data_IF_423340679309
#
_entry.id   IF_423340679309
#
_cell.length_a   1.000
_cell.length_b   1.000
_cell.length_c   1.000
_cell.angle_alpha   90.00
_cell.angle_beta   90.00
_cell.angle_gamma   90.00
#
_symmetry.space_group_name_H-M   'P 1'
#
loop_
_entity.id
_entity.type
_entity.pdbx_description
1 polymer ?
#
# COMPACT_ATOMS: atom_id res chain seq x y z
N UNK A 1 -13.06 8.49 -16.67
CA UNK A 1 -13.61 7.23 -16.53
C UNK A 1 -15.09 6.80 -17.51
N UNK A 2 -15.17 5.89 -17.79
CA UNK A 2 -17.39 5.52 -17.96
C UNK A 2 -17.55 4.58 -17.02
N UNK A 3 -18.95 4.89 -17.34
CA UNK A 3 -19.42 3.88 -16.77
C UNK A 3 -19.39 2.70 -17.08
N UNK A 4 -19.55 1.15 -16.47
CA UNK A 4 -19.19 -0.21 -16.64
C UNK A 4 -20.73 -0.40 -17.40
N UNK A 5 -20.21 -0.85 -18.48
CA UNK A 5 -21.41 -1.43 -19.71
C UNK A 5 -21.26 -3.41 -19.97
N UNK A 6 -22.20 -4.15 -19.83
CA UNK A 6 -22.48 -5.60 -20.12
C UNK A 6 -21.48 -5.87 -21.34
N UNK A 7 -20.54 -7.15 -21.23
CA UNK A 7 -20.04 -7.28 -22.33
C UNK A 7 -20.44 -8.83 -22.86
N UNK A 8 -21.33 -8.92 -23.99
CA UNK A 8 -21.98 -10.62 -23.93
C UNK A 8 -21.37 -11.46 -23.84
N UNK A 9 -21.16 -12.82 -23.42
CA UNK A 9 -20.45 -13.34 -23.24
C UNK A 9 -18.87 -12.98 -22.52
N UNK A 10 -18.58 -11.66 -21.97
CA UNK A 10 -16.95 -11.31 -21.56
C UNK A 10 -17.00 -10.49 -20.33
N UNK A 11 -18.06 -10.73 -19.95
CA UNK A 11 -18.56 -10.00 -18.30
C UNK A 11 -18.77 -8.59 -18.71
N UNK A 12 -17.97 -7.35 -17.57
CA UNK A 12 -18.23 -5.72 -18.33
C UNK A 12 -17.17 -5.00 -18.55
N UNK A 13 -17.49 -4.05 -19.13
CA UNK A 13 -16.49 -3.28 -19.61
C UNK A 13 -16.75 -1.78 -19.31
N UNK A 14 -15.28 -1.05 -19.11
CA UNK A 14 -15.41 0.74 -18.72
C UNK A 14 -14.08 0.79 -19.42
N UNK A 15 -14.94 2.29 -20.24
CA UNK A 15 -13.23 3.05 -20.58
C UNK A 15 -12.79 4.27 -19.92
N UNK A 16 -11.34 4.07 -19.72
CA UNK A 16 -10.86 4.66 -18.99
C UNK A 16 -9.86 5.51 -19.73
N UNK A 17 -9.19 6.45 -19.29
CA UNK A 17 -8.39 7.07 -20.22
C UNK A 17 -6.72 6.93 -20.21
N UNK A 18 -6.22 6.59 -20.41
CA UNK A 18 -4.58 5.49 -20.95
C UNK A 18 -4.05 6.76 -19.30
N UNK A 19 -4.23 7.55 -19.11
CA UNK A 19 -3.54 8.15 -18.11
C UNK A 19 -3.96 7.90 -16.76
N UNK A 20 -5.52 8.30 -16.96
CA UNK A 20 -6.17 7.63 -15.64
C UNK A 20 -5.78 6.48 -15.14
N UNK A 21 -5.86 5.29 -16.20
CA UNK A 21 -5.68 3.62 -15.66
C UNK A 21 -4.04 3.52 -15.44
N UNK A 22 -3.53 4.51 -15.66
CA UNK A 22 -1.73 4.72 -15.47
C UNK A 22 -2.07 4.94 -13.55
N UNK A 23 -2.57 6.22 -13.80
CA UNK A 23 -2.54 6.47 -12.30
C UNK A 23 -3.07 5.85 -11.79
N UNK A 24 -4.51 4.93 -11.85
CA UNK A 24 -5.73 3.97 -10.80
C UNK A 24 -4.64 2.91 -10.52
N UNK A 25 -3.66 2.16 -11.91
CA UNK A 25 -2.81 1.09 -11.69
C UNK A 25 -1.67 1.51 -10.54
N UNK A 26 -1.36 2.75 -10.66
CA UNK A 26 -0.10 3.16 -9.79
C UNK A 26 -0.70 3.01 -8.33
N UNK A 27 -2.13 3.61 -7.75
CA UNK A 27 -2.77 3.54 -6.62
C UNK A 27 -2.65 2.14 -5.90
N UNK A 28 -3.36 1.33 -7.14
CA UNK A 28 -2.77 -0.20 -6.68
C UNK A 28 -1.73 -0.98 -6.40
N UNK A 29 -0.73 -0.56 -7.31
CA UNK A 29 0.39 -1.42 -7.21
C UNK A 29 1.06 -0.82 -5.98
N UNK A 30 0.63 0.43 -5.56
CA UNK A 30 1.29 1.33 -3.95
C UNK A 30 0.94 0.34 -2.74
N UNK A 31 -0.32 0.56 -2.85
CA UNK A 31 -1.18 -0.03 -1.78
C UNK A 31 -0.88 -1.73 -1.53
N UNK A 32 -0.50 -2.42 -2.87
CA UNK A 32 0.35 -3.92 -2.77
C UNK A 32 1.34 -4.17 -1.98
N UNK A 33 2.49 -3.09 -2.98
CA UNK A 33 3.77 -2.77 -2.03
C UNK A 33 3.78 -2.24 -0.25
N UNK A 34 3.08 -1.56 0.09
CA UNK A 34 2.57 -0.89 1.48
C UNK A 34 2.39 -2.80 2.34
N UNK A 35 1.09 -3.28 1.74
CA UNK A 35 0.69 -4.82 2.26
C UNK A 35 1.74 -5.28 2.19
N UNK A 36 2.54 -5.75 0.99
CA UNK A 36 4.26 -6.74 1.60
C UNK A 36 5.14 -6.09 2.47
N UNK A 37 5.32 -4.75 2.37
CA UNK A 37 6.28 -4.11 3.36
C UNK A 37 5.75 -4.46 4.46
N UNK A 38 4.25 -4.25 5.45
CA UNK A 38 4.10 -4.35 6.01
C UNK A 38 3.76 -6.04 6.48
N UNK A 39 3.34 -7.03 6.09
CA UNK A 39 3.99 -7.74 6.18
C UNK A 39 5.03 -8.91 6.62
N UNK A 40 6.74 -7.85 5.80
CA UNK A 40 7.77 -8.04 6.10
C UNK A 40 7.97 -7.75 7.49
N UNK A 41 7.58 -6.27 7.60
CA UNK A 41 8.09 -5.38 9.11
C UNK A 41 7.54 -6.71 10.47
N UNK A 42 6.66 -7.37 10.06
CA UNK A 42 5.73 -7.89 11.09
C UNK A 42 6.60 -9.16 11.21
N UNK A 43 6.62 -9.86 9.92
CA UNK A 43 7.37 -11.07 10.22
C UNK A 43 9.05 -10.58 10.99
N UNK A 44 9.75 -9.07 10.36
CA UNK A 44 11.23 -9.10 11.27
C UNK A 44 10.86 -8.90 12.86
N UNK A 45 10.07 -8.11 13.26
CA UNK A 45 9.57 -7.88 14.33
C UNK A 45 9.38 -9.09 15.00
N UNK A 46 8.71 -10.07 14.68
CA UNK A 46 8.60 -11.09 15.12
C UNK A 46 9.72 -11.92 15.72
N UNK A 47 10.70 -11.81 14.73
CA UNK A 47 12.36 -12.35 14.94
C UNK A 47 13.17 -11.36 15.78
N UNK A 48 12.63 -10.76 16.61
CA UNK A 48 13.18 -9.30 17.29
C UNK A 48 14.15 -9.11 16.65
N UNK A 49 13.56 -8.10 15.62
CA UNK A 49 14.28 -7.46 14.49
C UNK A 49 13.87 -6.28 14.72
N UNK A 50 14.00 -5.34 15.48
CA UNK A 50 13.53 -4.26 15.03
C UNK A 50 14.00 -3.33 13.91
N UNK A 51 12.71 -2.88 13.01
CA UNK A 51 13.38 -2.52 11.80
C UNK A 51 12.91 -0.91 12.09
N UNK A 52 12.40 -0.34 12.87
CA UNK A 52 11.79 1.31 13.74
C UNK A 52 12.75 1.65 14.33
N UNK A 53 14.11 0.52 15.08
CA UNK A 53 14.85 1.39 16.19
C UNK A 53 15.30 3.10 15.80
N UNK A 54 15.18 3.79 14.99
CA UNK A 54 15.99 4.51 14.41
C UNK A 54 14.74 5.39 14.06
N UNK A 55 13.70 4.96 13.06
CA UNK A 55 13.17 5.54 11.77
C UNK A 55 11.82 6.04 12.66
N UNK A 56 11.20 7.45 12.22
CA UNK A 56 10.04 8.35 12.68
C UNK A 56 8.84 7.21 12.15
N UNK A 57 7.67 7.36 12.74
CA UNK A 57 6.35 6.27 12.78
C UNK A 57 5.87 7.25 12.30
N UNK A 58 6.25 8.14 11.10
CA UNK A 58 5.45 8.96 10.19
C UNK A 58 5.32 8.08 8.63
N UNK A 59 4.24 7.81 8.46
CA UNK A 59 4.03 7.46 6.89
C UNK A 59 3.87 8.42 6.79
N UNK A 60 4.94 9.64 5.34
CA UNK A 60 4.59 10.43 5.06
C UNK A 60 3.26 9.82 3.60
N UNK A 61 2.46 11.01 3.39
CA UNK A 61 1.36 10.94 2.49
C UNK A 61 1.66 10.09 1.62
N UNK A 62 0.98 8.83 1.57
CA UNK A 62 0.96 7.92 0.42
C UNK A 62 0.44 8.31 -1.22
N UNK A 63 1.28 8.12 -1.97
CA UNK A 63 0.95 8.25 -3.44
C UNK A 63 1.74 9.73 -3.58
N UNK A 64 2.40 10.66 -2.70
CA UNK A 64 3.05 11.46 -3.62
C UNK A 64 3.69 11.75 -4.52
N UNK A 65 4.51 10.68 -4.67
CA UNK A 65 5.55 10.72 -5.68
C UNK A 65 4.78 10.36 -7.50
N UNK A 66 3.73 9.47 -7.42
CA UNK A 66 3.01 8.95 -7.93
C UNK A 66 2.13 10.18 -8.35
N UNK A 67 1.52 11.17 -7.52
CA UNK A 67 0.62 12.32 -8.09
C UNK A 67 1.78 13.32 -8.43
N UNK A 68 3.26 13.87 -8.42
CA UNK A 68 3.54 14.38 -8.61
C UNK A 68 3.69 15.82 -7.65
N UNK A 69 3.61 15.57 -6.13
CA UNK A 69 3.25 16.22 -5.24
C UNK A 69 4.04 16.05 -4.21
N UNK A 70 5.57 17.14 -4.77
CA UNK A 70 7.22 16.94 -3.82
C UNK A 70 6.27 17.60 -2.81
N UNK A 71 7.06 17.17 -1.15
CA UNK A 71 7.21 17.80 -0.42
C UNK A 71 7.38 19.05 0.16
N UNK A 72 7.67 20.02 -1.06
CA UNK A 72 7.68 21.40 -0.71
C UNK A 72 6.71 22.19 -0.94
N UNK A 73 5.56 22.07 -1.59
CA UNK A 73 4.57 22.52 -1.80
C UNK A 73 3.19 22.70 -1.07
N UNK A 74 3.52 21.77 0.39
CA UNK A 74 2.12 21.71 1.08
C UNK A 74 2.32 22.67 2.29
N UNK A 75 3.68 23.24 2.63
CA UNK A 75 4.13 23.78 3.57
C UNK A 75 3.55 25.11 3.43
N UNK A 76 2.66 25.65 3.08
CA UNK A 76 2.25 26.96 2.75
C UNK A 76 1.51 26.97 3.77
N UNK A 77 1.92 27.17 4.99
CA UNK A 77 1.54 28.09 6.39
C UNK A 77 -0.22 28.06 7.29
N UNK A 78 -0.62 27.29 7.66
CA UNK A 78 -1.33 27.99 8.42
C UNK A 78 -0.70 29.01 9.19
N UNK A 79 -1.49 29.55 9.44
CA UNK A 79 -1.19 30.78 10.37
C UNK A 79 -1.46 30.49 11.60
N UNK A 80 -0.44 29.76 12.47
CA UNK A 80 -0.45 29.96 14.39
C UNK A 80 0.20 30.90 14.44
N UNK A 81 -0.46 31.92 15.38
CA UNK A 81 -0.11 33.08 16.21
C UNK A 81 0.97 33.11 16.54
N UNK A 82 2.26 34.10 16.48
CA UNK A 82 3.52 34.08 16.96
C UNK A 82 3.29 33.99 18.79
N UNK A 83 4.16 33.11 19.28
CA UNK A 83 4.24 32.95 20.50
C UNK A 83 5.77 33.16 20.78
N UNK A 84 6.45 34.70 21.09
CA UNK A 84 7.05 35.59 21.53
C UNK A 84 8.12 34.26 22.39
N UNK A 85 9.78 34.38 21.66
CA UNK A 85 10.73 33.89 22.31
C UNK A 85 12.00 33.99 21.39
N UNK A 86 12.67 35.48 22.02
CA UNK A 86 13.96 35.67 21.85
C UNK A 86 15.42 34.56 21.56
N UNK A 87 16.04 35.01 20.54
CA UNK A 87 18.03 34.83 20.77
C UNK A 87 18.35 33.84 20.67
N UNK A 88 19.73 33.95 19.96
CA UNK A 88 20.53 32.93 20.19
C UNK A 88 21.29 32.40 18.90
N UNK A 89 22.72 33.71 18.34
CA UNK A 89 23.86 33.26 17.64
C UNK A 89 24.45 32.00 18.10
N UNK A 90 24.85 30.75 17.30
CA UNK A 90 26.54 30.73 17.20
C UNK A 90 26.81 29.67 16.22
N UNK A 91 27.66 29.75 15.09
CA UNK A 91 28.56 28.97 14.37
C UNK A 91 29.97 29.41 14.47
N UNK A 92 31.23 28.59 14.03
CA UNK A 92 31.43 27.45 14.32
C UNK A 92 32.98 27.23 14.32
N UNK A 93 33.37 26.07 14.67
CA UNK A 93 35.33 26.06 14.19
C UNK A 93 36.27 24.95 14.72
N UNK A 94 36.05 23.94 13.09
CA UNK A 94 37.51 23.69 13.29
C UNK A 94 38.06 22.40 13.20
N UNK A 95 38.85 21.84 12.47
CA UNK A 95 39.59 21.04 11.95
C UNK A 95 39.47 19.37 11.65
N UNK A 96 40.32 18.78 10.54
CA UNK A 96 40.44 17.63 10.41
C UNK A 96 41.88 16.87 9.98
N UNK A 97 42.18 16.44 9.77
CA UNK A 97 43.48 15.07 8.97
C UNK A 97 43.21 13.83 8.49
N UNK A 98 43.41 13.62 7.60
CA UNK A 98 43.49 12.53 6.42
C UNK A 98 43.70 11.30 7.04
N UNK A 99 43.37 10.53 5.81
CA UNK A 99 43.47 9.29 5.21
C UNK A 99 44.32 8.57 5.29
N UNK A 100 44.33 7.11 5.82
CA UNK A 100 45.08 6.29 4.08
C UNK A 100 44.72 5.02 3.48
N UNK A 101 44.28 5.10 2.15
CA UNK A 101 43.89 4.09 1.38
C UNK A 101 44.43 2.50 2.03
N UNK A 102 44.43 1.73 1.49
CA UNK A 102 45.01 0.58 0.39
C UNK A 102 43.93 -0.36 0.36
N UNK A 103 43.49 -0.77 -1.10
CA UNK A 103 42.87 -1.55 -1.74
C UNK A 103 43.74 -2.91 -2.22
N UNK A 104 43.57 -4.17 -2.44
CA UNK A 104 44.45 -5.62 -2.50
C UNK A 104 43.54 -6.24 -3.12
N UNK A 105 43.51 -6.84 -4.65
CA UNK A 105 43.33 -6.85 -5.88
C UNK A 105 42.18 -7.89 -5.81
N UNK A 106 41.00 -8.39 -6.27
CA UNK A 106 39.89 -9.25 -6.33
C UNK A 106 39.83 -9.92 -7.45
N UNK A 107 40.24 -11.19 -7.72
CA UNK A 107 40.58 -12.29 -8.68
C UNK A 107 39.17 -12.95 -9.38
N UNK A 108 38.44 -12.29 -10.62
CA UNK A 108 37.68 -12.08 -11.26
C UNK A 108 37.20 -14.02 -11.49
N UNK A 109 37.93 -15.13 -11.49
CA UNK A 109 37.39 -16.39 -12.07
C UNK A 109 37.23 -17.48 -10.87
N UNK A 110 36.11 -17.65 -10.45
CA UNK A 110 35.23 -18.33 -10.04
C UNK A 110 33.93 -18.77 -10.01
N UNK A 111 33.30 -18.17 -11.22
CA UNK A 111 31.72 -18.52 -11.05
C UNK A 111 32.29 -19.35 -12.30
N UNK A 112 31.89 -20.77 -12.21
CA UNK A 112 30.65 -21.63 -13.18
C UNK A 112 30.76 -23.09 -12.58
N UNK A 113 29.61 -23.23 -11.92
CA UNK A 113 29.03 -24.87 -12.62
C UNK A 113 27.85 -24.59 -11.38
N UNK A 114 26.48 -24.88 -11.79
CA UNK A 114 25.56 -25.31 -11.42
C UNK A 114 25.19 -26.66 -11.30
N UNK A 115 25.01 -27.24 -10.17
CA UNK A 115 24.19 -28.77 -10.18
C UNK A 115 22.91 -28.54 -9.14
N UNK A 116 21.87 -29.58 -9.32
CA UNK A 116 20.67 -29.96 -8.38
C UNK A 116 21.10 -30.38 -6.89
N UNK A 117 19.39 -30.21 -6.32
CA UNK A 117 19.64 -30.37 -5.41
C UNK A 117 19.41 -31.70 -4.45
N UNK A 118 20.93 -31.84 -3.80
CA UNK A 118 21.39 -33.25 -3.08
C UNK A 118 20.42 -33.04 -2.02
N UNK A 119 19.65 -34.02 -1.08
CA UNK A 119 19.17 -34.40 -0.33
C UNK A 119 20.36 -35.08 0.88
N UNK A 120 20.98 -34.05 1.41
CA UNK A 120 22.26 -34.32 2.08
C UNK A 120 21.67 -33.99 3.42
N UNK A 121 22.58 -34.54 4.44
CA UNK A 121 22.76 -34.42 6.18
C UNK A 121 22.72 -32.91 6.08
N UNK A 122 22.31 -31.65 6.77
CA UNK A 122 22.24 -30.29 6.66
C UNK A 122 23.77 -30.47 7.23
N UNK A 123 25.27 -29.58 6.75
CA UNK A 123 26.29 -29.36 7.05
C UNK A 123 26.21 -28.55 8.36
N UNK A 124 27.08 -28.50 9.45
CA UNK A 124 26.87 -27.45 10.51
C UNK A 124 27.47 -26.24 10.52
N UNK A 125 27.02 -25.43 10.12
CA UNK A 125 27.28 -23.77 10.81
C UNK A 125 28.87 -23.87 11.22
N UNK A 126 29.35 -22.63 11.14
CA UNK A 126 30.34 -22.14 11.90
C UNK A 126 30.30 -22.29 13.45
N UNK A 127 29.09 -22.35 13.73
CA UNK A 127 28.60 -22.72 15.83
C UNK A 127 28.63 -24.22 15.90
N UNK A 128 28.34 -25.13 14.77
CA UNK A 128 28.39 -26.49 14.96
C UNK A 128 26.46 -26.92 15.45
N UNK A 129 25.51 -26.07 15.28
CA UNK A 129 24.44 -26.37 15.56
C UNK A 129 24.10 -26.94 14.27
N UNK A 130 23.03 -28.36 14.53
CA UNK A 130 21.80 -28.38 13.71
C UNK A 130 20.86 -27.49 13.48
N UNK A 131 19.80 -27.87 12.21
CA UNK A 131 18.99 -26.46 11.66
C UNK A 131 17.85 -26.79 13.36
N UNK A 132 17.64 -28.16 13.63
CA UNK A 132 16.64 -27.95 14.60
C UNK A 132 16.97 -27.28 15.67
N UNK A 133 18.43 -27.14 16.05
CA UNK A 133 18.78 -26.64 17.18
C UNK A 133 18.99 -24.78 17.18
N UNK A 134 18.96 -24.67 16.07
CA UNK A 134 18.87 -23.04 15.13
C UNK A 134 17.82 -22.75 15.49
N UNK A 135 16.39 -23.31 15.53
CA UNK A 135 14.80 -22.95 15.39
C UNK A 135 14.49 -22.89 16.63
N UNK A 136 15.13 -23.72 17.58
CA UNK A 136 14.87 -24.39 19.16
C UNK A 136 15.75 -22.97 19.92
N UNK A 137 16.53 -22.42 19.28
CA UNK A 137 17.39 -20.81 19.84
C UNK A 137 16.66 -19.58 19.64
N UNK A 138 15.87 -19.80 18.14
CA UNK A 138 14.94 -18.68 17.78
C UNK A 138 13.58 -18.53 18.52
N UNK A 139 13.49 -17.75 19.24
CA UNK A 139 12.03 -17.31 20.09
C UNK A 139 10.99 -17.08 19.22
N UNK A 140 10.60 -17.79 18.20
CA UNK A 140 9.58 -17.76 17.24
C UNK A 140 8.58 -18.32 17.92
N UNK A 141 7.40 -17.22 17.90
CA UNK A 141 6.36 -17.91 17.94
C UNK A 141 5.35 -17.47 16.69
N UNK A 142 4.97 -18.17 16.08
CA UNK A 142 3.88 -18.19 15.00
C UNK A 142 2.53 -17.87 15.12
N UNK A 143 2.37 -17.64 16.53
CA UNK A 143 0.63 -17.44 17.10
C UNK A 143 1.16 -16.64 17.98
N UNK A 144 2.16 -15.54 18.06
CA UNK A 144 2.58 -14.49 18.91
C UNK A 144 1.11 -13.59 18.69
N UNK A 145 0.60 -12.51 19.27
CA UNK A 145 -0.14 -11.49 19.09
C UNK A 145 0.45 -10.68 18.24
N UNK A 146 -0.35 -10.36 17.27
CA UNK A 146 0.13 -9.46 16.52
C UNK A 146 0.04 -7.88 16.40
N UNK A 147 1.09 -7.22 16.55
CA UNK A 147 0.25 -5.76 16.84
C UNK A 147 -0.78 -5.25 15.78
N UNK A 148 -1.24 -3.88 15.84
CA UNK A 148 -2.22 -3.31 14.47
C UNK A 148 -1.09 -2.82 13.19
N UNK A 149 -1.60 -3.27 12.01
CA UNK A 149 -0.28 -2.47 11.12
C UNK A 149 0.06 -1.39 11.32
N UNK A 150 0.84 -0.85 11.14
CA UNK A 150 1.47 0.65 11.44
C UNK A 150 1.11 1.65 10.46
N UNK A 151 1.48 1.08 9.07
CA UNK A 151 0.60 2.11 8.01
C UNK A 151 -0.87 2.21 8.40
N UNK A 152 -1.21 3.68 8.33
CA UNK A 152 -3.07 3.24 8.40
C UNK A 152 -3.50 2.85 7.48
N UNK A 153 -3.22 3.50 5.92
CA UNK A 153 -3.54 3.04 4.95
C UNK A 153 -4.10 1.33 5.06
N UNK A 154 -3.19 0.87 5.45
CA UNK A 154 -3.27 -0.66 5.57
C UNK A 154 -4.10 -1.53 6.78
N UNK A 155 -3.93 -0.08 7.83
CA UNK A 155 -4.87 -0.47 9.02
C UNK A 155 -6.29 -0.29 8.51
N UNK A 156 -6.58 0.73 7.71
CA UNK A 156 -7.57 0.76 7.02
C UNK A 156 -8.39 -0.38 6.19
N UNK A 157 -7.58 -0.90 5.48
CA UNK A 157 -7.63 -2.11 4.63
C UNK A 157 -8.11 -3.15 5.68
N UNK A 158 -7.47 -3.87 6.59
CA UNK A 158 -7.30 -5.12 7.44
C UNK A 158 -7.63 -4.36 8.56
N UNK A 159 -8.98 -4.12 8.88
CA UNK A 159 -9.70 -3.28 10.33
C UNK A 159 -9.93 -4.64 11.20
N UNK A 160 -9.56 -4.13 12.21
CA UNK A 160 -9.62 -5.35 13.31
C UNK A 160 -10.65 -5.87 13.83
N UNK A 161 -10.93 -7.17 14.01
CA UNK A 161 -11.51 -7.98 13.45
C UNK A 161 -12.50 -8.45 15.18
N UNK A 162 -12.34 -7.38 16.33
CA UNK A 162 -12.62 -7.13 17.73
C UNK A 162 -12.81 -5.43 17.83
N UNK A 163 -13.57 -5.00 18.92
CA UNK A 163 -13.35 -3.75 19.14
C UNK A 163 -12.02 -3.51 20.92
N UNK A 164 -12.26 -5.09 20.94
CA UNK A 164 -11.21 -5.53 22.54
C UNK A 164 -10.01 -5.45 21.76
N UNK A 165 -8.43 -5.10 21.73
CA UNK A 165 -7.25 -5.14 21.68
C UNK A 165 -6.64 -5.64 21.17
N UNK A 166 -7.06 -6.67 22.65
CA UNK A 166 -5.95 -7.84 22.87
C UNK A 166 -6.60 -8.97 22.20
N UNK A 167 -8.36 -9.25 21.85
CA UNK A 167 -9.05 -10.64 21.06
C UNK A 167 -8.27 -10.05 19.57
N UNK A 168 -8.46 -8.42 19.38
CA UNK A 168 -8.13 -8.24 17.94
C UNK A 168 -6.65 -8.34 17.63
N UNK A 169 -5.57 -8.36 18.82
CA UNK A 169 -4.60 -9.09 18.10
C UNK A 169 -4.48 -10.38 18.03
N UNK A 170 -4.50 -11.30 18.77
CA UNK A 170 -5.35 -12.54 18.57
C UNK A 170 -5.57 -13.44 17.28
N UNK A 171 -6.74 -12.74 17.12
CA UNK A 171 -6.90 -12.77 15.81
C UNK A 171 -6.72 -12.23 14.28
N UNK A 172 -5.85 -11.13 15.01
CA UNK A 172 -4.56 -10.60 13.56
C UNK A 172 -3.83 -12.28 13.10
N UNK A 173 -2.62 -12.12 14.37
CA UNK A 173 -1.87 -13.73 14.72
C UNK A 173 -2.72 -14.70 13.38
N UNK A 174 -3.80 -15.15 13.65
CA UNK A 174 -4.74 -16.35 13.14
C UNK A 174 -5.03 -15.81 11.83
N UNK A 175 -5.77 -14.50 11.57
CA UNK A 175 -6.42 -14.67 10.18
C UNK A 175 -5.62 -13.47 8.72
N UNK A 176 -4.71 -12.47 9.85
CA UNK A 176 -4.42 -11.61 9.28
C UNK A 176 -3.30 -11.68 7.75
N UNK A 177 -2.26 -12.60 8.06
CA UNK A 177 -1.22 -13.25 6.91
C UNK A 177 -2.37 -13.89 5.77
N UNK A 178 -2.86 -14.77 6.17
CA UNK A 178 -4.11 -14.73 4.28
C UNK A 178 -4.87 -14.17 4.06
N UNK A 179 -5.48 -13.07 4.80
CA UNK A 179 -6.11 -12.08 4.40
C UNK A 179 -5.47 -11.19 3.53
N UNK A 180 -4.33 -10.34 3.95
CA UNK A 180 -3.06 -9.55 3.89
C UNK A 180 -2.75 -9.93 2.19
N UNK A 181 -2.51 -11.80 2.10
CA UNK A 181 -2.10 -12.31 0.70
C UNK A 181 -3.45 -12.16 -0.09
N UNK A 182 -4.27 -12.78 0.33
CA UNK A 182 -5.48 -12.13 -0.46
C UNK A 182 -5.80 -11.09 -1.16
N UNK A 183 -5.13 -9.84 -0.23
CA UNK A 183 -5.87 -8.31 -0.76
C UNK A 183 -5.09 -8.08 -1.61
N UNK A 184 -3.81 -8.17 -1.31
CA UNK A 184 -2.49 -7.93 -2.16
C UNK A 184 -2.30 -8.42 -3.27
N UNK A 185 -2.98 -10.06 -3.38
CA UNK A 185 -2.65 -10.30 -5.18
C UNK A 185 -4.09 -10.05 -5.78
N UNK A 186 -5.36 -9.54 -4.82
CA UNK A 186 -6.31 -8.94 -5.43
C UNK A 186 -5.91 -7.47 -6.30
N UNK A 187 -5.49 -7.05 -5.37
CA UNK A 187 -5.19 -5.24 -5.80
C UNK A 187 -3.64 -5.37 -7.37
N UNK A 188 -2.97 -6.44 -7.08
CA UNK A 188 -2.12 -6.85 -8.20
C UNK A 188 -2.35 -7.21 -9.39
N UNK A 189 -3.99 -7.71 -9.47
CA UNK A 189 -4.61 -8.40 -10.45
C UNK A 189 -5.39 -7.16 -11.28
N UNK A 190 -6.30 -6.29 -10.20
CA UNK A 190 -6.55 -4.82 -10.75
C UNK A 190 -5.43 -3.77 -11.26
N UNK A 191 -4.30 -3.81 -10.42
CA UNK A 191 -2.97 -3.01 -11.36
C UNK A 191 -2.62 -3.64 -13.17
N UNK A 192 -3.00 -4.62 -12.69
CA UNK A 192 -1.91 -5.17 -14.16
C UNK A 192 -3.33 -5.15 -15.38
N UNK A 193 -4.43 -5.54 -14.81
CA UNK A 193 -5.67 -5.00 -15.55
C UNK A 193 -5.74 -3.74 -16.60
N UNK A 194 -5.18 -2.92 -15.27
CA UNK A 194 -5.27 -1.01 -15.84
C UNK A 194 -3.98 -0.80 -16.73
N UNK A 195 -3.01 -1.24 -16.15
CA UNK A 195 -1.67 -1.36 -17.08
C UNK A 195 -1.93 -1.80 -18.50
N UNK A 196 -2.72 -3.03 -18.44
CA UNK A 196 -2.93 -3.40 -19.90
C UNK A 196 -3.92 -2.25 -20.84
N UNK A 197 -4.72 -2.07 -20.22
CA UNK A 197 -5.71 -1.41 -20.64
C UNK A 197 -5.32 0.25 -21.60
N UNK A 198 -4.09 0.94 -20.16
CA UNK A 198 -3.66 1.87 -20.57
C UNK A 198 -2.40 1.48 -21.93
N UNK A 199 -1.83 0.71 -21.47
CA UNK A 199 -0.57 0.43 -23.07
C UNK A 199 -1.40 0.17 -23.99
N UNK A 200 -2.85 -0.49 -24.01
CA UNK A 200 -3.15 -1.05 -25.19
C UNK A 200 -4.31 -0.15 -25.84
N UNK A 201 -4.84 1.26 -25.20
CA UNK A 201 -5.88 1.78 -25.37
C UNK A 201 -6.74 1.11 -25.45
N UNK A 202 -7.34 0.39 -24.56
CA UNK A 202 -8.59 -0.73 -24.80
C UNK A 202 -9.24 -0.79 -23.35
N UNK A 203 -10.14 -0.81 -23.45
CA UNK A 203 -11.30 -0.81 -22.19
C UNK A 203 -11.21 -1.70 -21.09
N UNK A 204 -10.88 -1.31 -20.10
CA UNK A 204 -10.76 -1.97 -18.63
C UNK A 204 -12.04 -3.56 -18.97
N UNK A 205 -11.72 -4.58 -18.49
CA UNK A 205 -12.63 -5.43 -19.14
C UNK A 205 -12.23 -6.66 -17.50
N UNK A 206 -13.64 -6.40 -16.86
CA UNK A 206 -13.96 -7.70 -15.55
C UNK A 206 -14.39 -8.63 -16.19
N UNK A 207 -14.09 -9.62 -15.99
CA UNK A 207 -14.49 -11.32 -16.05
C UNK A 207 -15.63 -11.40 -14.80
N UNK A 208 -16.57 -12.20 -15.22
CA UNK A 208 -17.62 -13.25 -14.13
C UNK A 208 -16.23 -13.93 -12.88
N UNK A 209 -14.93 -14.59 -13.14
CA UNK A 209 -14.48 -15.40 -12.48
C UNK A 209 -13.40 -14.31 -11.52
N UNK A 210 -13.30 -13.48 -12.45
CA UNK A 210 -12.65 -12.01 -11.65
C UNK A 210 -12.94 -10.81 -10.90
N UNK A 211 -14.59 -10.82 -10.84
CA UNK A 211 -15.50 -9.54 -10.46
C UNK A 211 -15.27 -9.94 -9.50
N UNK A 212 -15.31 -10.79 -8.29
CA UNK A 212 -14.91 -10.72 -6.58
C UNK A 212 -13.93 -10.22 -6.40
N UNK A 213 -12.86 -10.46 -7.30
CA UNK A 213 -11.16 -9.53 -6.91
C UNK A 213 -11.31 -7.89 -6.92
N UNK A 214 -11.66 -7.69 -8.27
CA UNK A 214 -11.87 -6.26 -8.94
C UNK A 214 -13.01 -5.03 -7.71
N UNK A 215 -14.29 -6.13 -7.52
CA UNK A 215 -14.76 -5.38 -6.22
C UNK A 215 -14.40 -5.32 -5.03
N UNK A 216 -13.45 -6.51 -4.38
CA UNK A 216 -12.62 -6.02 -3.37
C UNK A 216 -11.81 -5.61 -3.22
N UNK A 217 -10.67 -5.50 -4.92
CA UNK A 217 -9.66 -4.32 -4.52
C UNK A 217 -10.12 -2.56 -4.89
N UNK A 218 -11.20 -2.29 -5.31
CA UNK A 218 -11.66 -1.11 -5.19
C UNK A 218 -11.69 -0.81 -4.41
N UNK A 219 -12.91 -1.85 -3.89
CA UNK A 219 -12.85 -1.40 -2.08
C UNK A 219 -12.32 -1.18 -1.03
N UNK A 220 -11.21 -1.86 -1.04
CA UNK A 220 -9.86 -1.82 -0.26
C UNK A 220 -9.25 -0.44 -0.58
N UNK A 221 -9.16 -0.22 -1.70
CA UNK A 221 -8.55 1.32 -2.20
C UNK A 221 -9.15 2.22 -1.59
N UNK A 222 -10.56 2.21 -1.79
CA UNK A 222 -11.81 3.56 -1.44
C UNK A 222 -11.58 3.38 0.31
N UNK A 223 -11.57 2.36 1.00
CA UNK A 223 -11.44 2.29 2.32
C UNK A 223 -10.00 3.13 2.85
N UNK A 224 -8.66 2.60 2.15
CA UNK A 224 -7.43 3.49 2.44
C UNK A 224 -7.38 4.61 2.29
N UNK A 225 -8.11 5.43 1.14
CA UNK A 225 -8.28 6.71 0.72
C UNK A 225 -9.49 7.41 1.68
N UNK A 226 -9.91 6.71 1.64
CA UNK A 226 -11.38 7.31 2.81
C UNK A 226 -11.04 7.48 4.21
N UNK A 227 -9.98 6.28 4.76
CA UNK A 227 -9.08 6.96 6.02
C UNK A 227 -8.33 7.95 5.99
N UNK A 228 -7.60 8.10 4.80
CA UNK A 228 -6.71 9.12 4.44
C UNK A 228 -7.48 10.62 5.01
N UNK A 229 -8.66 10.77 4.44
CA UNK A 229 -9.36 11.77 4.40
C UNK A 229 -10.14 12.41 5.31
N UNK A 230 -10.21 11.37 6.46
CA UNK A 230 -10.83 11.36 7.54
C UNK A 230 -12.51 10.87 7.35
N UNK A 231 -12.84 10.01 6.82
CA UNK A 231 -14.56 10.37 6.64
C UNK A 231 -14.69 8.88 7.49
N UNK A 232 -15.54 9.85 8.65
CA UNK A 232 -15.95 8.78 9.94
C UNK A 232 -17.54 8.86 10.20
N UNK A 233 -18.06 9.68 8.90
CA UNK A 233 -19.81 10.25 8.99
C UNK A 233 -19.89 10.55 7.56
N UNK A 234 -21.40 10.67 7.17
CA UNK A 234 -22.29 11.08 5.61
C UNK A 234 -21.95 12.55 5.47
N UNK A 235 -21.32 13.27 6.77
CA UNK A 235 -21.39 14.71 6.85
C UNK A 235 -19.83 14.84 6.09
N UNK A 236 -18.65 14.36 6.73
CA UNK A 236 -17.50 13.96 6.07
C UNK A 236 -17.31 13.81 4.84
N UNK A 237 -18.00 12.95 4.43
CA UNK A 237 -18.29 12.46 3.17
C UNK A 237 -18.59 13.70 1.77
N UNK A 238 -19.54 14.31 2.22
CA UNK A 238 -20.17 14.97 1.32
C UNK A 238 -19.25 15.69 1.51
N UNK A 239 -18.16 16.51 2.28
CA UNK A 239 -17.01 17.39 2.23
C UNK A 239 -16.15 17.25 1.24
N UNK A 240 -16.04 15.81 1.28
CA UNK A 240 -15.32 15.17 0.07
C UNK A 240 -15.41 15.13 -0.93
N UNK A 241 -16.45 14.86 -1.20
CA UNK A 241 -17.49 15.21 -2.62
C UNK A 241 -16.92 16.87 -3.11
N UNK A 242 -17.40 17.63 -1.73
CA UNK A 242 -17.06 19.29 -2.54
C UNK A 242 -15.69 19.40 -2.66
N UNK A 243 -14.76 18.67 -2.30
CA UNK A 243 -12.99 18.57 -1.77
C UNK A 243 -12.64 18.48 -3.52
N UNK A 244 -13.15 17.30 -3.99
CA UNK A 244 -13.01 17.15 -4.98
C UNK A 244 -13.42 17.84 -6.14
N UNK A 245 -14.21 18.82 -6.01
CA UNK A 245 -14.41 19.65 -6.95
C UNK A 245 -14.11 21.13 -6.99
N UNK A 246 -13.00 21.19 -5.70
CA UNK A 246 -12.32 22.42 -5.44
C UNK A 246 -11.39 22.78 -6.54
N UNK A 247 -10.88 24.03 -6.85
CA UNK A 247 -10.05 24.72 -7.21
C UNK A 247 -8.57 24.57 -6.25
N UNK A 248 -7.68 23.61 -6.57
CA UNK A 248 -6.35 24.22 -6.03
C UNK A 248 -5.57 25.75 -5.32
N UNK A 249 -6.22 26.55 -6.35
CA UNK A 249 -5.66 28.16 -6.38
C UNK A 249 -6.41 29.08 -5.41
N UNK A 250 -7.86 28.10 -4.82
CA UNK A 250 -8.66 28.50 -3.96
C UNK A 250 -8.19 28.77 -3.01
N UNK A 251 -6.97 28.21 -2.33
CA UNK A 251 -5.83 27.83 -0.80
C UNK A 251 -6.60 27.17 0.12
N UNK A 252 -7.77 26.50 -0.22
CA UNK A 252 -8.88 25.82 0.87
C UNK A 252 -8.52 24.60 1.29
N UNK A 253 -7.79 23.77 -0.21
CA UNK A 253 -7.69 22.27 0.44
C UNK A 253 -5.97 22.62 -0.67
N UNK A 254 -4.87 21.74 -0.43
CA UNK A 254 -3.91 21.36 -1.48
C UNK A 254 -4.31 20.74 -2.24
N UNK A 255 -3.18 20.46 -3.32
CA UNK A 255 -4.03 19.77 -5.02
C UNK A 255 -3.50 18.58 -4.11
N UNK A 256 -2.88 17.59 -3.06
CA UNK A 256 -2.85 16.50 -2.75
C UNK A 256 -4.32 15.96 -2.21
N UNK A 257 -5.12 16.59 -1.51
CA UNK A 257 -6.04 16.38 -0.82
C UNK A 257 -7.28 16.52 -1.85
N UNK A 258 -6.95 17.19 -2.90
CA UNK A 258 -7.80 17.35 -3.78
C UNK A 258 -7.75 16.14 -5.10
N UNK A 259 -6.98 15.65 -5.01
CA UNK A 259 -6.68 14.65 -6.06
C UNK A 259 -7.05 13.13 -5.14
N UNK A 260 -6.36 13.02 -3.84
CA UNK A 260 -7.00 12.04 -3.35
C UNK A 260 -8.86 11.96 -3.14
N UNK A 261 -9.58 13.03 -3.12
CA UNK A 261 -10.79 13.00 -2.55
C UNK A 261 -11.14 12.38 -4.10
N UNK A 262 -11.01 13.17 -5.24
CA UNK A 262 -11.04 12.77 -6.66
C UNK A 262 -11.31 11.76 -6.77
N UNK A 263 -10.12 11.02 -6.77
CA UNK A 263 -9.78 9.44 -6.93
C UNK A 263 -10.30 8.22 -6.18
N UNK A 264 -10.83 8.87 -4.57
CA UNK A 264 -12.43 8.22 -3.88
C UNK A 264 -13.20 8.50 -4.47
N UNK A 265 -13.55 9.71 -4.57
CA UNK A 265 -15.12 9.51 -5.49
C UNK A 265 -15.11 9.10 -6.84
N UNK A 266 -14.02 8.87 -7.44
CA UNK A 266 -14.48 8.24 -9.25
C UNK A 266 -14.33 6.95 -8.95
N UNK A 267 -13.42 6.26 -8.03
CA UNK A 267 -13.19 4.64 -7.44
C UNK A 267 -15.01 4.24 -6.58
N UNK A 268 -15.70 5.06 -6.08
CA UNK A 268 -16.80 4.93 -5.45
C UNK A 268 -17.56 5.27 -6.65
N UNK A 269 -17.56 5.88 -7.47
CA UNK A 269 -18.90 5.70 -9.04
C UNK A 269 -18.44 4.53 -9.88
N UNK A 270 -17.32 4.49 -10.23
CA UNK A 270 -16.66 3.20 -10.59
C UNK A 270 -17.11 1.90 -10.16
N UNK A 271 -17.66 1.37 -9.22
CA UNK A 271 -17.43 0.56 -7.84
C UNK A 271 -19.48 0.60 -7.87
N UNK A 272 -19.39 1.18 -7.73
CA UNK A 272 -21.22 1.55 -8.49
C UNK A 272 -21.51 1.14 -9.72
N UNK A 273 -21.03 1.89 -10.73
CA UNK A 273 -21.77 1.16 -11.53
C UNK A 273 -20.97 -0.13 -12.16
N UNK A 274 -20.20 -0.45 -11.65
CA UNK A 274 -19.87 -1.93 -11.81
C UNK A 274 -20.72 -3.03 -11.01
N UNK A 275 -21.53 -2.62 -9.84
CA UNK A 275 -22.38 -3.71 -9.60
C UNK A 275 -23.87 -3.22 -10.18
N UNK A 276 -24.25 -1.88 -10.31
CA UNK A 276 -25.56 -1.96 -11.44
C UNK A 276 -25.20 -2.72 -12.60
N UNK A 277 -24.40 -2.75 -13.01
CA UNK A 277 -23.67 -3.70 -14.65
C UNK A 277 -23.99 -5.19 -14.22
N UNK A 278 -23.85 -5.63 -13.01
CA UNK A 278 -24.15 -7.09 -12.83
C UNK A 278 -25.35 -7.30 -12.54
N UNK A 279 -25.95 -6.31 -11.63
CA UNK A 279 -27.13 -6.54 -11.49
C UNK A 279 -28.34 -6.44 -12.62
N UNK A 280 -28.05 -5.66 -13.61
CA UNK A 280 -28.39 -5.44 -14.97
C UNK A 280 -28.50 -6.69 -15.94
N UNK A 281 -27.31 -7.74 -15.67
CA UNK A 281 -26.58 -8.63 -16.40
C UNK A 281 -27.75 -10.12 -16.62
N UNK A 282 -27.99 -9.68 -14.52
CA UNK A 282 -28.48 -11.45 -14.09
C UNK A 282 -30.07 -11.49 -14.27
N UNK A 283 -30.72 -9.85 -14.47
CA UNK A 283 -31.83 -9.77 -15.08
C UNK A 283 -32.99 -10.22 -16.60
N UNK A 284 -31.66 -10.16 -17.73
CA UNK A 284 -31.67 -10.45 -18.63
C UNK A 284 -31.18 -12.18 -19.18
N UNK A 285 -30.54 -12.66 -17.76
CA UNK A 285 -30.74 -14.22 -18.57
C UNK A 285 -31.48 -15.03 -17.83
N UNK A 286 -32.85 -13.82 -16.97
CA UNK A 286 -33.38 -14.99 -15.85
C UNK A 286 -34.66 -15.38 -16.93
N UNK A 287 -34.80 -14.80 -18.28
CA UNK A 287 -36.26 -14.64 -18.95
C UNK A 287 -36.14 -16.13 -19.82
#
# INVERSE_FOLDING_TARGET
>A
MQAFQPLPSAGWASRVEPQEATLLAGIFSELSDAMEAEEKRDVLDMMGVNLDGDTPKHYPLMFEKLLGVDQVSSIASREELPEDRTSGEAEPLGRGKKLPSEEGPVDPQALRRADKPANGPSEPNAQGLTDEQRLAELDFDPLSTRPAPANPYIAAILRPMSKDSEEAAELRALTTPDLAAKKTAAMRVVAAGLTWAAEHHSPVVVKPDTLKVWVTAINDARLALGWSLGIEDDMRAEEVQLMAESDPKNGIYTAYEITIASIYNALSWWLETLMYAVMGSDAEVGE
#
